data_IF_701724411472
#
_entry.id   IF_701724411472
#
_cell.length_a   1.000
_cell.length_b   1.000
_cell.length_c   1.000
_cell.angle_alpha   90.00
_cell.angle_beta   90.00
_cell.angle_gamma   90.00
#
_symmetry.space_group_name_H-M   'P 1'
#
loop_
_entity.id
_entity.type
_entity.pdbx_description
1 polymer ?
#
# COMPACT_ATOMS: atom_id res chain seq x y z
N UNK A 1 -14.21 -2.47 -11.22
CA UNK A 1 -13.03 -3.62 -11.02
C UNK A 1 -11.76 -3.36 -12.64
N UNK A 2 -10.55 -3.22 -11.65
CA UNK A 2 -9.50 -3.15 -12.69
C UNK A 2 -8.87 -4.26 -12.57
N UNK A 3 -8.21 -4.88 -13.64
CA UNK A 3 -7.43 -6.42 -13.62
C UNK A 3 -5.75 -6.13 -13.61
N UNK A 4 -5.29 -6.26 -12.23
CA UNK A 4 -3.85 -6.50 -12.55
C UNK A 4 -3.04 -7.25 -12.76
N UNK A 5 -2.29 -7.17 -13.60
CA UNK A 5 -1.56 -8.18 -14.00
C UNK A 5 -0.44 -8.35 -13.61
N UNK A 6 0.63 -9.57 -12.73
CA UNK A 6 1.74 -9.73 -12.28
C UNK A 6 2.80 -10.58 -13.25
N UNK A 7 3.37 -10.56 -14.28
CA UNK A 7 4.00 -11.25 -15.14
C UNK A 7 5.68 -11.22 -14.69
N UNK A 8 6.03 -12.80 -14.27
CA UNK A 8 7.47 -12.97 -13.96
C UNK A 8 7.86 -14.29 -14.61
N UNK A 9 8.92 -13.93 -16.13
CA UNK A 9 8.72 -14.40 -17.18
C UNK A 9 7.54 -15.30 -17.76
N UNK A 10 7.59 -16.78 -17.51
CA UNK A 10 6.46 -17.17 -17.74
C UNK A 10 4.88 -17.24 -17.14
N UNK A 11 5.38 -16.71 -15.60
CA UNK A 11 4.44 -17.09 -14.74
C UNK A 11 3.84 -15.76 -14.76
N UNK A 12 2.05 -15.91 -14.72
CA UNK A 12 1.39 -15.13 -14.93
C UNK A 12 0.46 -15.04 -13.38
N UNK A 13 0.30 -13.84 -12.84
CA UNK A 13 -0.58 -13.96 -11.41
C UNK A 13 -2.03 -12.73 -11.89
N UNK A 14 -2.77 -13.04 -11.81
CA UNK A 14 -4.26 -11.67 -12.22
C UNK A 14 -4.64 -12.20 -10.52
N UNK A 15 -5.06 -10.63 -10.70
CA UNK A 15 -5.69 -10.10 -9.00
C UNK A 15 -6.73 -8.95 -9.97
N UNK A 16 -8.09 -9.29 -9.52
CA UNK A 16 -9.33 -8.34 -9.93
C UNK A 16 -9.21 -7.32 -8.82
N UNK A 17 -9.14 -6.41 -8.78
CA UNK A 17 -9.82 -5.00 -7.42
C UNK A 17 -10.73 -3.70 -8.22
N UNK A 18 -11.01 -3.27 -7.15
CA UNK A 18 -11.89 -2.52 -7.48
C UNK A 18 -10.78 -0.87 -6.57
N UNK A 19 -10.85 -1.20 -4.68
CA UNK A 19 -10.62 -0.07 -4.41
C UNK A 19 -9.43 -1.00 -3.21
N UNK A 20 -9.57 -2.15 -2.73
CA UNK A 20 -8.64 -2.76 -1.95
C UNK A 20 -8.94 -4.24 -2.40
N UNK A 21 -8.30 -5.72 -1.96
CA UNK A 21 -7.86 -6.87 -2.30
C UNK A 21 -7.40 -7.81 -0.77
N UNK A 22 -8.32 -8.40 -0.17
CA UNK A 22 -8.06 -8.44 1.22
C UNK A 22 -7.28 -10.25 0.29
N UNK A 23 -6.31 -10.04 0.96
CA UNK A 23 -5.97 -11.01 0.81
C UNK A 23 -5.64 -12.29 2.39
N UNK A 24 -6.08 -13.57 1.96
CA UNK A 24 -6.16 -14.40 2.85
C UNK A 24 -6.15 -15.73 2.60
N UNK A 25 -5.04 -16.45 3.17
CA UNK A 25 -4.96 -17.84 3.55
C UNK A 25 -4.32 -18.42 3.49
N UNK A 26 -3.56 -19.82 4.09
CA UNK A 26 -1.94 -20.33 4.73
C UNK A 26 -1.03 -20.67 3.23
N UNK A 27 -1.23 -20.35 2.21
CA UNK A 27 -0.20 -20.62 1.41
C UNK A 27 0.36 -19.20 1.58
N UNK A 28 1.58 -19.25 2.21
CA UNK A 28 2.80 -18.60 2.58
C UNK A 28 3.59 -18.06 1.29
N UNK A 29 4.01 -19.36 0.47
CA UNK A 29 4.80 -19.53 -0.63
C UNK A 29 4.34 -18.26 -1.37
N UNK A 30 3.10 -18.75 -2.10
CA UNK A 30 2.06 -17.63 -2.98
C UNK A 30 2.09 -16.44 -2.84
N UNK A 31 1.65 -15.95 -1.52
CA UNK A 31 1.67 -14.79 -0.31
C UNK A 31 2.85 -14.00 -0.65
N UNK A 32 4.18 -14.51 -0.17
CA UNK A 32 5.31 -14.36 -0.51
C UNK A 32 5.90 -13.72 -1.82
N UNK A 33 5.59 -14.80 -2.50
CA UNK A 33 5.83 -14.41 -3.90
C UNK A 33 5.19 -13.47 -4.69
N UNK A 34 4.06 -13.88 -4.81
CA UNK A 34 3.04 -12.40 -5.17
C UNK A 34 3.39 -10.88 -4.78
N UNK A 35 4.27 -10.50 -3.61
CA UNK A 35 4.08 -9.61 -2.75
C UNK A 35 5.76 -8.98 -3.26
N UNK A 36 6.73 -9.99 -3.32
CA UNK A 36 7.58 -10.27 -3.44
C UNK A 36 8.32 -9.68 -4.96
N UNK A 37 7.26 -9.98 -5.90
CA UNK A 37 7.17 -9.40 -7.66
C UNK A 37 6.94 -8.17 -7.36
N UNK A 38 5.64 -7.94 -6.67
CA UNK A 38 5.30 -6.34 -6.61
C UNK A 38 6.76 -5.42 -6.11
N UNK A 39 7.29 -6.17 -5.29
CA UNK A 39 8.17 -5.03 -4.35
C UNK A 39 9.31 -4.91 -5.93
N UNK A 40 9.57 -6.10 -6.28
CA UNK A 40 11.00 -6.44 -7.29
C UNK A 40 10.53 -5.02 -8.18
N UNK A 41 9.27 -5.19 -8.81
CA UNK A 41 9.06 -4.16 -9.80
C UNK A 41 9.58 -2.50 -9.59
N UNK A 42 9.04 -2.46 -8.05
CA UNK A 42 9.30 -1.11 -8.36
C UNK A 42 10.56 -0.85 -7.59
N UNK A 43 11.36 -1.78 -7.12
CA UNK A 43 12.94 -1.61 -6.72
C UNK A 43 13.72 -0.99 -7.65
N UNK A 44 13.34 -1.44 -8.61
CA UNK A 44 14.19 -1.60 -9.82
C UNK A 44 15.79 -2.30 -10.05
N UNK A 45 15.64 -3.54 -8.85
CA UNK A 45 17.30 -3.43 -8.74
C UNK A 45 17.34 -4.45 -10.18
N UNK A 46 18.35 -4.14 -10.62
CA UNK A 46 18.87 -5.15 -11.68
C UNK A 46 19.91 -6.34 -11.09
N UNK A 47 19.56 -7.29 -12.00
CA UNK A 47 20.50 -8.65 -11.14
C UNK A 47 20.57 -9.71 -12.48
N UNK A 48 22.32 -9.85 -12.53
CA UNK A 48 22.57 -11.16 -13.33
C UNK A 48 21.63 -12.04 -13.82
N UNK A 49 21.13 -12.86 -12.57
CA UNK A 49 20.99 -13.86 -12.53
C UNK A 49 19.05 -13.68 -12.90
N UNK A 50 18.58 -12.43 -12.68
CA UNK A 50 17.19 -12.48 -13.21
C UNK A 50 17.15 -12.24 -15.25
N UNK A 51 18.32 -11.41 -15.62
CA UNK A 51 18.69 -11.01 -16.83
C UNK A 51 18.54 -12.77 -18.06
N UNK A 52 19.77 -13.90 -17.15
CA UNK A 52 20.24 -14.54 -17.62
C UNK A 52 18.85 -16.08 -18.04
N UNK A 53 18.24 -16.09 -17.11
CA UNK A 53 16.89 -16.51 -16.86
C UNK A 53 15.47 -15.71 -17.40
N UNK A 54 15.20 -14.36 -17.54
CA UNK A 54 14.49 -14.00 -17.84
C UNK A 54 13.25 -13.81 -16.85
N UNK A 55 13.87 -13.72 -15.80
CA UNK A 55 12.93 -13.32 -14.65
C UNK A 55 12.36 -11.99 -14.34
N UNK A 56 12.57 -11.21 -15.37
CA UNK A 56 12.19 -9.82 -14.72
C UNK A 56 10.63 -9.52 -14.19
N UNK A 57 10.02 -8.61 -14.19
CA UNK A 57 8.65 -8.52 -13.63
C UNK A 57 8.30 -7.41 -14.31
N UNK A 58 7.20 -7.79 -14.71
CA UNK A 58 6.29 -6.31 -15.31
C UNK A 58 4.68 -7.02 -14.80
N UNK A 59 4.09 -5.25 -14.66
CA UNK A 59 2.45 -5.20 -13.99
C UNK A 59 1.92 -4.65 -14.83
N UNK A 60 0.81 -5.62 -15.47
CA UNK A 60 0.05 -4.58 -15.73
C UNK A 60 -1.26 -4.00 -15.49
N UNK A 61 -2.23 -3.18 -16.04
CA UNK A 61 -3.52 -2.31 -14.91
C UNK A 61 -4.38 -2.28 -16.77
N UNK A 62 -5.33 -3.12 -16.75
CA UNK A 62 -6.23 -3.65 -17.34
C UNK A 62 -5.32 -3.47 -19.05
N UNK A 63 -4.76 -4.74 -18.78
CA UNK A 63 -3.82 -4.89 -19.96
C UNK A 63 -2.68 -4.24 -20.11
N UNK A 64 -2.33 -2.75 -19.92
CA UNK A 64 -1.29 -1.42 -19.96
C UNK A 64 -0.40 -1.81 -18.96
N UNK A 65 0.55 -2.04 -19.80
CA UNK A 65 1.77 -2.67 -18.78
C UNK A 65 1.65 -0.89 -17.71
N UNK A 66 2.40 -0.52 -16.81
CA UNK A 66 2.29 0.50 -15.99
C UNK A 66 3.63 0.92 -16.45
N UNK A 67 4.24 2.17 -16.30
CA UNK A 67 4.94 2.96 -16.40
C UNK A 67 5.70 3.33 -15.19
N UNK A 68 6.44 1.96 -14.37
CA UNK A 68 7.17 1.85 -13.05
C UNK A 68 7.72 3.67 -12.79
N UNK A 69 8.30 4.66 -13.51
CA UNK A 69 8.95 5.64 -12.83
C UNK A 69 7.58 6.83 -12.39
N UNK A 70 6.57 6.73 -12.87
CA UNK A 70 4.90 7.35 -13.08
C UNK A 70 4.01 6.32 -12.14
N UNK A 71 4.55 5.76 -11.27
CA UNK A 71 3.87 4.93 -10.20
C UNK A 71 4.64 4.78 -8.62
N UNK A 72 3.90 4.34 -8.25
CA UNK A 72 4.70 4.50 -6.62
C UNK A 72 4.22 3.39 -5.71
N UNK A 73 4.90 2.77 -4.64
CA UNK A 73 4.97 1.53 -3.63
C UNK A 73 4.59 1.99 -2.63
N UNK A 74 3.49 2.24 -1.32
CA UNK A 74 3.57 2.39 -0.32
C UNK A 74 3.52 0.92 0.82
N UNK A 75 4.70 0.41 1.70
CA UNK A 75 4.22 -0.55 2.36
C UNK A 75 3.82 0.27 3.86
N UNK A 76 2.42 -0.58 4.38
CA UNK A 76 2.14 -0.55 5.49
C UNK A 76 2.31 -1.61 6.16
N UNK A 77 3.03 -1.11 7.23
CA UNK A 77 3.11 -2.58 8.74
C UNK A 77 3.44 -1.75 10.11
N UNK A 78 3.14 -3.12 10.70
CA UNK A 78 3.38 -2.53 12.14
C UNK A 78 4.50 -2.75 11.88
N UNK A 79 5.56 -2.99 11.71
CA UNK A 79 7.17 -2.92 11.76
C UNK A 79 7.50 -1.91 11.56
N UNK A 80 7.09 -0.73 11.14
CA UNK A 80 7.18 1.02 10.58
C UNK A 80 7.82 1.29 11.96
N UNK A 81 8.76 2.13 12.32
CA UNK A 81 9.55 2.47 12.86
C UNK A 81 9.75 4.14 13.02
N UNK A 82 8.80 4.72 13.12
CA UNK A 82 8.39 6.49 13.36
C UNK A 82 9.64 7.09 13.53
N UNK A 83 10.11 6.50 14.81
CA UNK A 83 11.90 7.14 15.27
C UNK A 83 13.28 7.13 14.01
N UNK A 84 13.09 5.48 13.85
CA UNK A 84 13.87 5.54 12.09
C UNK A 84 13.45 6.59 11.31
N UNK A 85 11.98 7.01 10.59
CA UNK A 85 11.48 7.86 9.69
C UNK A 85 11.38 9.04 10.02
N UNK A 86 11.76 9.71 11.23
CA UNK A 86 11.95 10.91 11.13
C UNK A 86 13.25 11.39 11.12
N UNK A 87 14.03 10.42 10.98
CA UNK A 87 15.51 10.89 10.39
C UNK A 87 15.41 11.46 9.23
N UNK A 88 14.03 11.09 8.57
CA UNK A 88 14.15 11.84 6.88
C UNK A 88 14.84 11.55 5.93
N UNK A 89 15.22 10.22 6.52
CA UNK A 89 16.41 9.33 5.11
C UNK A 89 15.41 9.36 3.46
N UNK A 90 16.31 9.39 2.63
CA UNK A 90 15.49 8.53 1.44
C UNK A 90 14.44 8.37 0.79
N UNK A 91 13.69 7.10 1.67
CA UNK A 91 12.65 6.48 1.44
C UNK A 91 11.66 7.23 2.80
N UNK A 92 11.96 7.81 3.47
CA UNK A 92 10.79 8.26 4.38
C UNK A 92 9.58 8.95 4.46
N UNK A 93 8.62 8.27 4.75
CA UNK A 93 7.45 8.62 4.44
C UNK A 93 6.59 9.80 4.74
N UNK A 94 7.35 10.12 6.13
CA UNK A 94 7.44 11.11 7.05
C UNK A 94 8.02 12.54 5.66
N UNK A 95 9.21 12.09 5.12
CA UNK A 95 9.96 13.38 4.21
C UNK A 95 8.87 13.68 3.20
N UNK A 96 8.23 12.37 2.49
CA UNK A 96 7.49 12.50 1.63
C UNK A 96 5.92 13.26 1.57
N UNK A 97 5.60 13.01 2.89
CA UNK A 97 4.70 13.79 3.75
C UNK A 97 4.97 14.92 3.62
N UNK A 98 6.15 15.55 4.35
CA UNK A 98 5.56 16.94 4.60
C UNK A 98 6.57 17.75 3.33
N UNK A 99 7.36 17.39 2.81
CA UNK A 99 7.58 17.87 0.97
C UNK A 99 6.13 18.51 0.31
N UNK A 100 4.98 17.35 1.04
CA UNK A 100 3.70 17.90 0.27
C UNK A 100 2.65 18.84 0.95
N UNK A 101 3.19 19.13 2.48
CA UNK A 101 2.85 20.16 3.29
C UNK A 101 2.84 21.00 2.95
N UNK A 102 4.55 21.38 2.76
CA UNK A 102 5.54 22.67 2.61
C UNK A 102 5.14 23.03 0.90
N UNK A 103 4.57 22.22 -0.03
CA UNK A 103 4.31 22.56 -0.99
C UNK A 103 2.69 23.33 -1.51
N UNK A 104 2.24 22.93 -0.20
CA UNK A 104 0.35 23.92 0.03
C UNK A 104 0.51 24.97 -0.50
N UNK A 105 -0.59 25.71 -1.26
CA UNK A 105 -0.50 26.67 -1.85
C UNK A 105 -0.28 28.19 -0.55
N UNK A 106 -1.09 27.58 0.73
CA UNK A 106 -1.13 28.76 1.74
C UNK A 106 0.12 29.03 2.43
N UNK A 107 1.17 27.98 2.34
CA UNK A 107 2.71 28.58 2.67
C UNK A 107 3.36 28.94 1.71
N UNK A 108 3.63 29.54 0.46
CA UNK A 108 3.89 29.65 -0.94
C UNK A 108 4.61 31.08 -0.34
N UNK A 109 3.86 32.01 0.37
CA UNK A 109 4.06 33.62 0.86
C UNK A 109 4.96 33.48 2.04
N UNK A 110 5.01 32.24 2.71
CA UNK A 110 5.57 32.02 3.80
C UNK A 110 6.89 31.58 3.09
N UNK A 111 7.26 31.17 2.25
CA UNK A 111 8.41 30.38 1.80
C UNK A 111 9.38 31.68 0.99
N UNK A 112 8.42 32.18 0.34
CA UNK A 112 9.32 33.10 -0.59
C UNK A 112 9.97 34.39 0.42
N UNK A 113 9.14 34.91 1.49
CA UNK A 113 9.75 35.76 2.99
C UNK A 113 11.01 35.04 2.93
N UNK A 114 11.25 33.85 3.18
CA UNK A 114 12.11 32.82 3.78
C UNK A 114 13.71 33.45 2.90
N UNK A 115 12.90 33.10 1.91
CA UNK A 115 14.06 33.22 0.76
C UNK A 115 14.28 34.47 0.51
N UNK A 116 13.48 35.18 0.43
CA UNK A 116 14.26 36.95 0.27
C UNK A 116 15.32 37.18 1.58
N UNK A 117 14.71 36.79 3.01
CA UNK A 117 15.35 37.09 3.85
C UNK A 117 17.36 36.38 3.43
N UNK A 118 17.07 34.86 3.41
CA UNK A 118 17.96 34.72 3.35
C UNK A 118 19.00 35.14 2.48
N UNK A 119 18.26 36.01 1.35
CA UNK A 119 19.51 36.22 -0.19
C UNK A 119 19.76 37.31 0.44
N UNK A 120 19.50 38.06 1.11
CA UNK A 120 19.23 39.65 1.73
C UNK A 120 20.38 39.40 3.00
N UNK A 121 20.69 38.26 4.14
CA UNK A 121 21.75 37.79 4.45
C UNK A 121 22.85 37.22 3.70
N UNK A 122 22.34 37.21 2.37
CA UNK A 122 23.87 36.02 1.67
C UNK A 122 24.80 37.56 1.10
N UNK A 123 23.52 38.69 0.40
CA UNK A 123 24.53 39.38 0.38
C UNK A 123 24.98 40.62 1.04
N UNK A 124 24.75 40.30 2.52
CA UNK A 124 25.23 41.20 3.36
C UNK A 124 26.68 40.56 3.57
N UNK A 125 27.22 39.19 3.75
CA UNK A 125 27.94 38.50 3.63
C UNK A 125 28.50 39.01 2.98
N UNK A 126 28.61 39.40 1.52
CA UNK A 126 28.87 39.58 0.18
C UNK A 126 29.90 41.24 0.37
N UNK A 127 29.71 41.91 1.37
CA UNK A 127 29.56 43.37 1.40
C UNK A 127 30.69 43.19 2.26
N UNK A 128 30.73 41.80 3.11
CA UNK A 128 32.07 42.05 4.55
C UNK A 128 33.02 41.35 4.10
N UNK A 129 32.98 40.02 3.35
CA UNK A 129 33.62 39.21 2.58
C UNK A 129 34.67 38.89 1.63
N UNK A 130 35.41 38.64 1.84
CA UNK A 130 36.74 38.64 0.43
C UNK A 130 36.02 37.47 -0.16
N UNK A 131 35.08 36.83 0.44
CA UNK A 131 35.00 35.52 -0.59
C UNK A 131 33.37 35.43 -0.90
N UNK A 132 33.38 35.62 -2.09
CA UNK A 132 31.35 36.17 -2.58
C UNK A 132 30.69 34.20 -2.36
N UNK A 133 29.99 34.50 -2.12
CA UNK A 133 28.51 33.73 -2.28
C UNK A 133 27.60 33.76 -2.81
N UNK A 134 26.96 32.95 -3.21
CA UNK A 134 25.46 33.23 -3.65
C UNK A 134 24.26 32.38 -3.09
N UNK A 135 22.97 32.74 -2.82
CA UNK A 135 22.16 31.90 -2.34
C UNK A 135 21.29 31.00 -3.09
N UNK A 136 21.58 29.58 -2.36
CA UNK A 136 20.55 28.68 -2.94
C UNK A 136 19.58 28.58 -2.69
N UNK A 137 18.77 28.51 -3.20
CA UNK A 137 16.68 29.05 -2.80
C UNK A 137 16.17 27.78 -2.22
N UNK A 138 15.57 28.09 -0.90
CA UNK A 138 15.49 26.90 0.22
C UNK A 138 13.80 26.45 -0.57
N UNK A 139 14.35 25.23 -1.17
CA UNK A 139 13.28 24.09 -1.82
C UNK A 139 12.61 23.83 -0.39
N UNK A 140 11.70 22.83 -0.83
CA UNK A 140 10.33 21.90 0.00
C UNK A 140 11.86 20.95 0.70
N UNK A 141 12.54 20.32 0.11
CA UNK A 141 13.05 19.19 0.70
C UNK A 141 14.62 19.93 1.24
N UNK A 142 15.05 21.10 1.28
CA UNK A 142 15.88 21.63 1.77
C UNK A 142 14.89 21.92 3.16
N UNK A 143 13.87 22.44 3.20
CA UNK A 143 13.07 22.93 4.27
C UNK A 143 12.49 21.61 5.49
N UNK A 144 12.18 20.42 5.38
CA UNK A 144 12.39 19.32 5.45
C UNK A 144 13.55 18.73 6.70
N UNK A 145 14.33 19.14 5.72
CA UNK A 145 16.03 18.88 6.71
C UNK A 145 15.76 20.05 7.69
N UNK A 146 15.55 20.80 8.00
CA UNK A 146 15.21 21.73 9.07
C UNK A 146 14.21 21.23 10.34
N UNK A 147 13.48 20.72 9.92
CA UNK A 147 11.60 20.23 10.90
C UNK A 147 12.51 18.99 11.54
N UNK A 148 12.48 19.05 13.28
CA UNK A 148 12.11 17.90 13.67
C UNK A 148 10.31 17.50 13.75
N UNK A 149 10.20 16.08 13.04
CA UNK A 149 8.68 15.78 13.07
C UNK A 149 8.71 15.15 14.69
N UNK A 150 7.10 15.51 15.05
CA UNK A 150 6.71 14.67 16.29
C UNK A 150 5.44 13.82 15.83
N UNK A 151 4.86 13.05 16.89
CA UNK A 151 3.46 12.70 16.47
C UNK A 151 2.91 13.46 18.08
N UNK A 152 1.73 14.23 18.04
CA UNK A 152 0.97 14.81 18.92
C UNK A 152 -0.33 14.14 19.30
N UNK A 153 -0.11 13.63 20.93
CA UNK A 153 -1.50 12.94 21.28
C UNK A 153 -1.83 13.83 22.04
N UNK A 154 -3.13 14.91 22.50
CA UNK A 154 -3.73 15.13 23.16
C UNK A 154 -2.93 16.37 23.68
N UNK A 155 -1.73 17.07 22.64
CA UNK A 155 -0.71 18.38 23.47
C UNK A 155 0.44 17.64 23.91
N UNK A 156 0.74 16.52 23.78
CA UNK A 156 1.97 15.59 24.58
C UNK A 156 2.84 15.12 23.72
N UNK A 157 4.09 15.35 23.46
CA UNK A 157 5.17 14.49 22.48
C UNK A 157 4.75 13.35 23.07
N UNK A 158 4.77 12.10 21.52
CA UNK A 158 4.26 10.49 21.81
C UNK A 158 5.85 9.64 20.93
N UNK A 159 6.57 9.17 21.59
CA UNK A 159 7.62 8.04 20.60
C UNK A 159 6.53 7.48 20.21
N UNK A 160 6.88 6.19 19.59
CA UNK A 160 6.29 4.82 18.92
C UNK A 160 6.46 4.01 19.64
N UNK A 161 7.08 4.16 20.99
CA UNK A 161 6.58 3.14 22.29
C UNK A 161 5.04 3.06 22.91
N UNK A 162 4.83 4.86 22.73
CA UNK A 162 3.71 5.02 23.73
C UNK A 162 2.60 4.62 22.32
N UNK A 163 2.62 4.02 21.60
CA UNK A 163 1.71 4.00 19.98
C UNK A 163 1.42 2.13 20.34
N UNK A 164 0.09 2.02 20.21
CA UNK A 164 -0.71 0.68 19.64
C UNK A 164 -0.03 0.86 18.23
N UNK A 165 0.09 -0.69 17.52
CA UNK A 165 0.35 -1.06 16.42
C UNK A 165 -0.95 -0.30 15.37
N UNK A 166 -2.15 -0.52 16.14
CA UNK A 166 -3.38 0.14 15.37
C UNK A 166 -2.89 1.90 15.20
N UNK A 167 -2.85 2.42 16.29
CA UNK A 167 -2.40 3.93 15.73
C UNK A 167 -1.07 4.13 14.90
N UNK A 168 0.08 3.34 14.94
CA UNK A 168 1.17 3.47 13.99
C UNK A 168 0.75 2.98 12.29
N UNK A 169 -0.06 2.46 12.02
CA UNK A 169 -0.85 1.79 10.87
C UNK A 169 -2.08 3.02 10.26
N UNK A 170 -2.61 3.67 11.55
CA UNK A 170 -3.38 4.84 10.63
C UNK A 170 -2.54 6.23 11.10
N UNK A 171 -1.47 6.07 11.51
CA UNK A 171 -0.98 7.77 11.36
C UNK A 171 -0.31 6.93 9.89
N UNK A 172 0.40 6.26 9.39
CA UNK A 172 0.78 5.43 7.94
C UNK A 172 0.15 5.49 6.93
N UNK A 173 -1.73 5.61 7.16
CA UNK A 173 -2.62 5.47 6.12
C UNK A 173 -2.80 7.40 6.03
N UNK A 174 -2.78 8.33 7.24
CA UNK A 174 -3.49 9.10 7.18
C UNK A 174 -2.38 9.94 5.98
N UNK A 175 -1.07 9.59 6.03
CA UNK A 175 0.06 10.33 5.78
C UNK A 175 0.14 9.85 4.30
N UNK A 176 -0.13 8.57 3.44
CA UNK A 176 -0.07 8.32 2.50
C UNK A 176 -1.52 9.01 1.92
N UNK A 177 -2.72 8.70 2.54
CA UNK A 177 -3.86 9.53 2.07
C UNK A 177 -3.53 11.66 2.08
N UNK A 178 -2.47 12.05 2.48
CA UNK A 178 -2.51 12.64 2.11
C UNK A 178 -1.59 12.94 0.92
N UNK A 179 -0.67 12.28 1.04
CA UNK A 179 -0.14 12.24 -0.09
C UNK A 179 -0.74 11.99 -1.61
N UNK A 180 -1.54 10.94 -1.47
CA UNK A 180 -2.09 10.55 -2.52
C UNK A 180 -3.66 11.62 -3.07
N UNK A 181 -3.76 11.96 -2.37
CA UNK A 181 -4.79 13.77 -2.33
C UNK A 181 -4.20 15.08 -3.13
N UNK A 182 -3.10 14.89 -3.27
CA UNK A 182 -1.95 15.88 -3.41
C UNK A 182 -1.00 15.68 -4.61
N UNK A 183 -1.35 14.12 -5.19
CA UNK A 183 -0.19 13.90 -5.75
C UNK A 183 -0.83 14.26 -7.23
N UNK A 184 0.38 14.77 -7.91
CA UNK A 184 0.16 15.20 -9.36
C UNK A 184 1.19 14.39 -10.43
N UNK A 185 2.08 13.65 -9.67
CA UNK A 185 3.17 13.00 -10.68
C UNK A 185 3.06 11.64 -10.79
N UNK A 186 2.23 10.37 -9.94
CA UNK A 186 1.97 9.11 -10.25
C UNK A 186 0.85 9.01 -10.83
N UNK A 187 0.73 8.17 -11.60
CA UNK A 187 -0.50 7.96 -12.54
C UNK A 187 -0.79 6.46 -11.70
N UNK A 188 -0.03 5.81 -11.25
CA UNK A 188 -0.38 4.15 -9.99
C UNK A 188 -0.02 4.03 -9.30
N UNK A 189 -1.07 4.43 -8.37
CA UNK A 189 -0.56 4.21 -6.70
C UNK A 189 -0.69 3.10 -5.95
N UNK A 190 0.44 2.13 -5.55
CA UNK A 190 0.00 0.69 -4.92
C UNK A 190 0.15 0.42 -3.13
N UNK A 191 -0.41 -0.07 -2.74
CA UNK A 191 0.02 0.12 -1.44
C UNK A 191 -0.55 -1.35 -0.80
N UNK A 192 0.51 -1.76 -0.35
CA UNK A 192 0.85 -2.96 0.26
C UNK A 192 0.48 -2.72 2.34
N UNK A 193 -0.58 -3.14 2.50
CA UNK A 193 -0.59 -2.98 3.92
C UNK A 193 -0.86 -4.56 4.52
N UNK A 194 0.01 -4.59 5.11
CA UNK A 194 0.28 -6.30 6.23
C UNK A 194 -0.12 -5.53 7.71
N UNK A 195 -1.32 -6.69 8.52
CA UNK A 195 -2.01 -6.13 9.47
C UNK A 195 -2.11 -7.80 9.95
N UNK A 196 -1.96 -7.55 11.72
CA UNK A 196 -2.56 -8.69 12.18
C UNK A 196 -3.94 -9.42 12.44
N UNK A 197 -4.37 -8.38 12.62
CA UNK A 197 -5.80 -8.07 12.31
C UNK A 197 -6.59 -6.85 11.05
N UNK A 198 -7.86 -7.01 10.10
CA UNK A 198 -8.13 -5.50 10.37
C UNK A 198 -9.40 -5.17 11.38
N UNK A 199 -9.21 -4.15 11.76
CA UNK A 199 -10.07 -3.33 12.58
C UNK A 199 -10.92 -2.56 12.30
N UNK A 200 -11.81 -2.41 12.87
CA UNK A 200 -13.24 -1.18 12.30
C UNK A 200 -12.40 0.47 11.84
N UNK A 201 -11.53 0.93 12.80
CA UNK A 201 -10.61 2.26 12.72
C UNK A 201 -9.73 1.76 11.51
N UNK A 202 -9.13 0.86 11.44
CA UNK A 202 -8.17 0.77 10.39
C UNK A 202 -8.60 0.72 8.82
N UNK A 203 -10.20 -0.17 8.63
CA UNK A 203 -11.20 -0.19 7.73
C UNK A 203 -11.73 1.27 7.25
N UNK A 204 -12.17 1.95 7.69
CA UNK A 204 -12.39 3.31 8.02
C UNK A 204 -11.69 4.11 7.39
N UNK A 205 -10.13 4.14 8.19
CA UNK A 205 -9.08 4.66 7.25
C UNK A 205 -8.55 3.78 5.70
N UNK A 206 -8.85 3.12 5.27
CA UNK A 206 -8.52 2.61 4.37
C UNK A 206 -9.73 3.09 3.16
N UNK A 207 -11.39 3.09 3.76
CA UNK A 207 -12.12 3.52 2.84
C UNK A 207 -12.00 5.17 2.46
N UNK A 208 -11.16 6.20 3.23
CA UNK A 208 -11.16 7.25 2.80
C UNK A 208 -10.23 7.75 2.05
N UNK A 209 -8.78 6.33 1.56
CA UNK A 209 -8.44 6.43 0.61
C UNK A 209 -8.84 6.29 -0.69
N UNK A 210 -8.44 7.07 -1.96
CA UNK A 210 -8.98 7.43 -3.15
C UNK A 210 -7.47 7.37 -4.46
N UNK A 211 -8.10 6.53 -5.48
CA UNK A 211 -7.12 6.15 -6.87
C UNK A 211 -5.75 5.80 -6.59
N UNK A 212 -6.04 4.39 -5.81
CA UNK A 212 -4.88 3.56 -5.60
C UNK A 212 -5.20 1.84 -5.42
N UNK A 213 -4.78 1.71 -6.02
CA UNK A 213 -4.96 -0.27 -5.90
C UNK A 213 -4.04 -0.80 -4.48
N UNK A 214 -5.57 -0.89 -3.03
CA UNK A 214 -4.71 -1.50 -1.97
C UNK A 214 -4.80 -2.59 -1.63
N UNK A 215 -3.64 -3.71 -1.60
CA UNK A 215 -3.53 -5.06 -1.32
C UNK A 215 -3.27 -5.51 0.41
N UNK A 216 -4.35 -5.70 1.10
CA UNK A 216 -4.40 -5.76 2.60
C UNK A 216 -4.48 -7.67 2.92
N UNK A 217 -2.74 -7.46 3.54
CA UNK A 217 -2.83 -9.09 4.15
C UNK A 217 -3.60 -9.39 5.45
N UNK A 218 -4.22 -9.99 5.62
CA UNK A 218 -4.50 -9.98 7.11
C UNK A 218 -4.31 -11.91 7.83
N UNK A 219 -3.37 -11.82 8.60
CA UNK A 219 -2.95 -13.14 9.16
C UNK A 219 -3.72 -14.26 10.47
N UNK A 220 -4.83 -13.28 9.98
CA UNK A 220 -6.26 -13.90 10.83
C UNK A 220 -7.20 -13.52 10.08
N UNK A 221 -8.01 -15.37 10.54
CA UNK A 221 -9.25 -15.78 10.23
C UNK A 221 -10.46 -14.81 10.54
N UNK A 222 -10.12 -14.02 11.04
CA UNK A 222 -11.63 -13.03 11.82
C UNK A 222 -11.66 -12.14 11.14
N UNK A 223 -12.75 -12.22 9.82
CA UNK A 223 -12.97 -11.20 9.14
C UNK A 223 -13.93 -10.41 9.68
N UNK A 224 -13.93 -9.00 9.16
CA UNK A 224 -15.25 -8.21 9.59
C UNK A 224 -16.59 -8.66 9.19
N UNK A 225 -17.54 -8.51 9.86
CA UNK A 225 -18.86 -9.07 9.55
C UNK A 225 -19.22 -7.69 8.00
N UNK A 226 -19.66 -8.36 6.90
CA UNK A 226 -19.85 -7.21 5.57
C UNK A 226 -18.31 -7.02 5.01
N UNK A 227 -17.56 -7.89 4.77
CA UNK A 227 -16.74 -7.73 3.64
C UNK A 227 -17.07 -8.28 2.96
N UNK A 228 -17.30 -7.54 1.04
CA UNK A 228 -17.48 -8.12 -0.22
C UNK A 228 -16.43 -9.27 -0.49
N UNK A 229 -17.41 -10.33 -0.94
CA UNK A 229 -16.72 -11.78 -1.62
C UNK A 229 -15.98 -11.30 -2.51
N UNK A 230 -16.27 -10.61 -3.79
CA UNK A 230 -15.53 -9.94 -4.69
C UNK A 230 -14.21 -9.18 -4.22
N UNK A 231 -13.92 -8.50 -2.93
CA UNK A 231 -12.67 -7.99 -2.76
C UNK A 231 -11.70 -9.14 -2.21
N UNK A 232 -12.24 -10.73 -2.14
CA UNK A 232 -11.05 -11.45 -1.42
C UNK A 232 -10.76 -12.05 -2.29
N UNK A 233 -9.17 -12.46 -2.52
CA UNK A 233 -8.55 -13.12 -3.42
C UNK A 233 -7.58 -14.30 -1.82
N UNK A 234 -8.14 -15.53 -2.22
CA UNK A 234 -8.17 -16.46 -1.15
C UNK A 234 -7.22 -17.17 -1.78
N UNK A 235 -6.26 -17.84 -0.61
CA UNK A 235 -4.64 -18.61 -1.39
C UNK A 235 -4.64 -19.73 -0.50
N UNK A 236 -4.69 -20.96 -0.78
CA UNK A 236 -4.88 -22.01 -0.35
C UNK A 236 -4.29 -22.66 -1.05
N UNK A 237 -4.52 -23.89 -1.33
CA UNK A 237 -3.86 -24.92 -2.62
C UNK A 237 -4.44 -24.76 -3.84
N UNK A 238 -5.60 -24.12 -4.27
CA UNK A 238 -5.76 -23.38 -4.99
C UNK A 238 -5.93 -21.93 -4.70
N UNK A 239 -5.51 -20.81 -5.65
CA UNK A 239 -5.34 -19.36 -5.70
C UNK A 239 -7.32 -19.28 -6.48
N UNK A 240 -7.86 -18.45 -5.20
CA UNK A 240 -8.96 -18.33 -6.11
C UNK A 240 -9.26 -17.05 -5.92
N UNK A 241 -9.89 -15.74 -7.29
CA UNK A 241 -10.21 -14.60 -7.38
C UNK A 241 -11.85 -14.12 -6.93
N UNK A 242 -12.23 -13.93 -5.93
CA UNK A 242 -13.65 -14.58 -6.19
C UNK A 242 -14.50 -13.07 -6.85
N UNK A 243 -13.31 -12.52 -7.52
CA UNK A 243 -14.39 -11.29 -8.50
C UNK A 243 -14.50 -11.88 -9.80
N UNK A 244 -13.37 -13.17 -9.87
CA UNK A 244 -13.46 -13.77 -11.16
C UNK A 244 -15.09 -14.42 -11.14
N UNK A 245 -15.79 -14.34 -11.54
CA UNK A 245 -17.34 -15.25 -11.61
C UNK A 245 -16.71 -16.10 -12.15
N UNK A 246 -16.32 -16.23 -13.20
CA UNK A 246 -16.00 -17.65 -14.72
C UNK A 246 -15.25 -18.81 -13.79
N UNK A 247 -14.12 -17.99 -12.65
CA UNK A 247 -13.11 -19.26 -12.03
C UNK A 247 -14.33 -19.47 -11.00
N UNK A 248 -14.27 -19.08 -10.35
CA UNK A 248 -15.69 -19.32 -8.87
C UNK A 248 -16.25 -20.37 -9.65
N UNK A 249 -17.02 -19.81 -11.04
CA UNK A 249 -18.02 -20.83 -11.23
C UNK A 249 -17.66 -22.12 -11.74
N UNK A 250 -16.31 -22.48 -12.54
CA UNK A 250 -16.02 -23.49 -12.87
C UNK A 250 -15.36 -24.36 -11.87
N UNK A 251 -15.16 -23.98 -10.66
CA UNK A 251 -14.55 -24.35 -9.59
C UNK A 251 -15.89 -25.29 -8.83
N UNK A 252 -16.78 -24.67 -8.83
CA UNK A 252 -18.11 -25.08 -8.19
C UNK A 252 -18.21 -26.34 -8.95
N UNK A 253 -18.83 -26.05 -10.52
CA UNK A 253 -19.38 -26.97 -11.20
C UNK A 253 -18.73 -28.09 -11.16
N UNK A 254 -17.32 -28.04 -10.66
CA UNK A 254 -16.04 -29.76 -10.95
C UNK A 254 -15.92 -30.11 -9.95
N UNK A 255 -16.97 -29.39 -8.76
CA UNK A 255 -16.15 -30.35 -7.59
C UNK A 255 -18.10 -30.67 -6.41
N UNK A 256 -19.00 -29.75 -7.49
CA UNK A 256 -20.40 -30.31 -6.71
C UNK A 256 -20.86 -31.39 -7.26
N UNK A 257 -21.85 -32.47 -6.63
CA UNK A 257 -22.57 -33.47 -6.94
C UNK A 257 -23.69 -32.81 -6.93
N UNK A 258 -23.89 -32.16 -6.63
CA UNK A 258 -25.66 -31.05 -6.77
C UNK A 258 -24.79 -30.11 -7.29
N UNK A 259 -26.69 -29.37 -8.14
CA UNK A 259 -26.39 -28.03 -8.79
C UNK A 259 -26.64 -27.13 -8.00
N UNK A 260 -25.64 -26.21 -7.34
CA UNK A 260 -25.45 -25.20 -6.45
C UNK A 260 -25.47 -23.77 -7.44
N UNK A 261 -26.53 -22.66 -6.68
CA UNK A 261 -26.64 -21.21 -7.43
C UNK A 261 -25.81 -20.59 -6.78
N UNK A 262 -24.99 -19.63 -7.60
CA UNK A 262 -23.64 -18.89 -6.94
C UNK A 262 -24.00 -17.61 -5.60
N UNK A 263 -25.18 -17.70 -5.35
CA UNK A 263 -25.80 -17.01 -3.74
C UNK A 263 -25.29 -17.67 -2.97
N UNK A 264 -26.10 -18.92 -3.18
CA UNK A 264 -25.81 -19.95 -1.98
C UNK A 264 -24.48 -20.37 -1.66
N UNK A 265 -23.16 -20.20 -2.42
CA UNK A 265 -22.16 -20.32 -2.27
C UNK A 265 -21.42 -18.50 -2.05
N UNK A 266 -21.42 -17.62 -2.28
CA UNK A 266 -21.30 -16.60 -1.94
C UNK A 266 -21.72 -16.62 -0.20
N UNK A 267 -23.29 -17.11 0.03
CA UNK A 267 -23.60 -17.41 1.76
C UNK A 267 -22.47 -18.24 2.56
N UNK A 268 -21.97 -19.22 1.61
CA UNK A 268 -21.29 -20.14 2.39
C UNK A 268 -19.66 -20.08 2.63
N UNK A 269 -19.48 -19.25 1.19
CA UNK A 269 -18.28 -18.26 1.76
C UNK A 269 -17.67 -17.41 2.82
N UNK A 270 -18.98 -17.04 2.75
CA UNK A 270 -19.04 -15.47 4.16
C UNK A 270 -19.06 -16.00 5.54
N UNK A 271 -20.14 -17.57 5.17
CA UNK A 271 -20.00 -18.18 6.82
C UNK A 271 -19.01 -18.59 6.91
N UNK A 272 -17.98 -19.04 5.73
CA UNK A 272 -16.84 -20.28 6.12
C UNK A 272 -16.09 -18.93 6.45
N UNK A 273 -16.05 -17.74 6.16
CA UNK A 273 -14.65 -16.63 6.96
C UNK A 273 -15.20 -15.83 7.96
N UNK A 274 -16.69 -16.08 8.51
CA UNK A 274 -17.00 -15.23 9.48
C UNK A 274 -17.14 -16.90 11.20
N UNK A 275 -17.53 -17.65 10.69
CA UNK A 275 -17.83 -18.73 11.06
C UNK A 275 -17.79 -20.35 11.00
N UNK A 276 -16.18 -20.38 11.44
CA UNK A 276 -15.37 -21.47 10.79
C UNK A 276 -16.09 -23.28 11.43
N UNK A 277 -16.95 -22.73 12.19
CA UNK A 277 -17.59 -24.13 13.06
C UNK A 277 -19.04 -25.14 12.14
N UNK A 278 -19.40 -24.29 11.17
CA UNK A 278 -20.61 -24.69 10.91
C UNK A 278 -20.50 -25.86 9.28
N UNK A 279 -21.50 -27.00 9.25
CA UNK A 279 -21.42 -27.89 8.17
C UNK A 279 -21.08 -26.93 7.14
N UNK A 280 -21.76 -26.01 6.38
CA UNK A 280 -20.94 -25.46 4.90
C UNK A 280 -20.04 -25.20 5.13
N UNK A 281 -19.08 -24.88 5.99
CA UNK A 281 -17.65 -24.17 5.70
C UNK A 281 -16.56 -25.58 5.78
N UNK A 282 -17.22 -27.25 6.10
CA UNK A 282 -16.85 -28.51 5.58
C UNK A 282 -17.57 -29.01 4.19
N UNK A 283 -18.16 -27.85 3.77
CA UNK A 283 -18.25 -28.38 2.01
C UNK A 283 -17.27 -27.07 1.72
N UNK A 284 -17.08 -25.86 2.10
CA UNK A 284 -15.78 -25.02 1.62
C UNK A 284 -14.57 -25.31 1.83
N UNK A 285 -14.60 -26.44 3.17
CA UNK A 285 -12.95 -26.66 3.04
C UNK A 285 -12.87 -27.67 2.03
N UNK A 286 -13.70 -28.69 1.65
CA UNK A 286 -14.01 -29.81 0.77
C UNK A 286 -13.37 -28.79 -0.78
N UNK A 287 -13.98 -28.22 -1.16
CA UNK A 287 -13.92 -27.75 -3.10
C UNK A 287 -12.02 -26.74 -2.41
N UNK A 288 -11.87 -26.25 -1.22
CA UNK A 288 -10.54 -25.78 -1.22
C UNK A 288 -9.30 -26.74 -1.71
N UNK A 289 -9.41 -27.93 -0.75
CA UNK A 289 -8.42 -28.66 -0.45
C UNK A 289 -8.94 -30.25 -1.28
N UNK A 290 -9.32 -30.27 -2.35
CA UNK A 290 -9.30 -30.69 -3.72
C UNK A 290 -8.34 -30.25 -4.86
#
# INVERSE_FOLDING_TARGET
MNKITICKGNNKTNVIIDKYKLIIGNNYLYHDNLFKNIKLFFSNIKNEYRQEYEKEVSIYVDDKLINRKRSILFNINKNFSLNKDFKMQTDSLVAKYLEIMIDKPELVDTINTINYLLEAFCEQINEISIIKTNYDVMTEKKLVKLIEPYVDIEGYKCDEYDLTYEEIIIIQLKLVNEIINNNQKYDYIFIILDIPCLRKKILDAILHLSNCFLFICINSNNLIENINLKDILLLENKVIDFADEEEVCEIICNNCYKPIYLYEVEEYMKEYFINSGSEKCSFIRKLLNK
#
